data_IF_648774712077
#
_entry.id   IF_648774712077
#
_cell.length_a   1.000
_cell.length_b   1.000
_cell.length_c   1.000
_cell.angle_alpha   90.00
_cell.angle_beta   90.00
_cell.angle_gamma   90.00
#
_symmetry.space_group_name_H-M   'P 1'
#
loop_
_entity.id
_entity.type
_entity.pdbx_description
1 polymer ?
#
# COMPACT_ATOMS: atom_id res chain seq x y z
N UNK A 1 17.77 -14.30 0.15
CA UNK A 1 16.42 -15.04 0.08
C UNK A 1 15.48 -15.57 1.36
N UNK A 2 14.58 -15.03 2.02
CA UNK A 2 13.77 -15.82 2.92
C UNK A 2 13.15 -17.36 2.19
N UNK A 3 13.77 -18.54 2.58
CA UNK A 3 12.92 -19.53 2.08
C UNK A 3 11.24 -19.80 3.04
N UNK A 4 10.40 -19.73 2.31
CA UNK A 4 9.27 -19.79 2.97
C UNK A 4 8.56 -20.94 2.85
N UNK A 5 8.67 -21.42 4.32
CA UNK A 5 7.75 -22.94 4.23
C UNK A 5 6.76 -22.80 3.80
N UNK A 6 7.17 -24.24 3.59
CA UNK A 6 5.50 -24.86 2.62
C UNK A 6 4.60 -25.38 3.67
N UNK A 7 3.37 -24.80 3.33
CA UNK A 7 2.03 -25.07 4.15
C UNK A 7 1.80 -26.40 3.49
N UNK A 8 1.87 -27.01 4.61
CA UNK A 8 2.04 -28.68 4.78
C UNK A 8 0.17 -28.77 5.16
N UNK A 9 -0.28 -28.34 6.10
CA UNK A 9 -1.25 -29.07 6.84
C UNK A 9 -2.92 -28.38 6.39
N UNK A 10 -4.12 -28.80 6.19
CA UNK A 10 -5.00 -28.31 6.13
C UNK A 10 -5.97 -28.10 6.74
N UNK A 11 -6.89 -26.83 6.91
CA UNK A 11 -7.98 -26.85 7.45
C UNK A 11 -9.24 -26.60 6.42
N UNK A 12 -9.93 -27.27 7.00
CA UNK A 12 -11.47 -27.39 6.64
C UNK A 12 -12.54 -26.44 6.92
N UNK A 13 -13.55 -26.05 6.31
CA UNK A 13 -14.33 -24.97 6.48
C UNK A 13 -15.78 -25.29 6.29
N UNK A 14 -16.74 -25.01 6.69
CA UNK A 14 -17.82 -25.23 5.83
C UNK A 14 -18.71 -23.94 5.82
N UNK A 15 -19.28 -23.49 4.71
CA UNK A 15 -19.40 -22.14 3.94
C UNK A 15 -20.88 -22.79 3.21
N UNK A 16 -21.56 -21.68 3.01
CA UNK A 16 -22.44 -21.68 2.03
C UNK A 16 -22.71 -21.26 0.61
N UNK A 17 -23.09 -21.58 -0.13
CA UNK A 17 -22.90 -20.89 -1.47
C UNK A 17 -22.63 -19.33 -1.82
N UNK A 18 -23.43 -18.77 -1.27
CA UNK A 18 -23.36 -16.96 -1.05
C UNK A 18 -22.16 -16.79 -0.22
N UNK A 19 -21.71 -17.47 1.10
CA UNK A 19 -20.07 -16.76 1.23
C UNK A 19 -19.20 -17.77 0.27
N UNK A 20 -19.17 -18.60 -0.54
CA UNK A 20 -18.22 -18.57 -1.24
C UNK A 20 -18.19 -17.37 -2.73
N UNK A 21 -19.58 -17.14 -2.92
CA UNK A 21 -19.28 -15.91 -4.31
C UNK A 21 -18.24 -15.25 -3.07
N UNK A 22 -18.90 -14.98 -2.40
CA UNK A 22 -18.31 -13.08 -1.63
C UNK A 22 -16.70 -13.47 -1.50
N UNK A 23 -16.18 -14.67 -0.95
CA UNK A 23 -15.19 -14.70 -0.63
C UNK A 23 -14.11 -14.77 -2.11
N UNK A 24 -14.73 -15.29 -3.52
CA UNK A 24 -14.25 -15.05 -4.63
C UNK A 24 -13.87 -13.67 -4.99
N UNK A 25 -15.51 -12.42 -4.83
CA UNK A 25 -15.09 -11.65 -5.24
C UNK A 25 -14.26 -10.73 -4.84
N UNK A 26 -13.90 -10.86 -2.98
CA UNK A 26 -13.11 -10.32 -2.11
C UNK A 26 -11.87 -10.56 -2.95
N UNK A 27 -11.21 -11.93 -2.75
CA UNK A 27 -9.64 -12.29 -3.18
C UNK A 27 -9.41 -11.60 -5.36
N UNK A 28 -10.22 -11.28 -5.63
CA UNK A 28 -10.23 -10.72 -6.69
C UNK A 28 -9.87 -9.44 -6.88
N UNK A 29 -10.46 -8.60 -5.75
CA UNK A 29 -10.72 -7.27 -5.41
C UNK A 29 -9.09 -7.23 -4.68
N UNK A 30 -8.70 -7.83 -4.06
CA UNK A 30 -7.59 -8.12 -3.22
C UNK A 30 -6.35 -8.86 -3.90
N UNK A 31 -6.41 -9.21 -5.69
CA UNK A 31 -5.91 -9.84 -6.28
C UNK A 31 -4.82 -10.91 -5.59
N UNK A 32 -5.82 -11.89 -4.98
CA UNK A 32 -5.53 -13.02 -3.57
C UNK A 32 -5.98 -14.25 -4.45
N UNK A 33 -5.10 -15.14 -4.60
CA UNK A 33 -6.25 -16.44 -4.08
C UNK A 33 -7.46 -16.31 -2.94
N UNK A 34 -8.33 -17.03 -2.96
CA UNK A 34 -9.24 -17.75 -2.10
C UNK A 34 -8.31 -18.04 -0.31
N UNK A 35 -7.75 -19.02 -0.73
CA UNK A 35 -6.73 -20.01 0.49
C UNK A 35 -5.37 -18.76 1.06
N UNK A 36 -5.46 -18.20 0.16
CA UNK A 36 -4.47 -16.69 0.70
C UNK A 36 -5.24 -15.51 1.08
N UNK A 37 -6.27 -15.38 0.90
CA UNK A 37 -7.08 -14.07 1.48
C UNK A 37 -7.37 -14.57 3.08
N UNK A 38 -7.85 -15.91 2.97
CA UNK A 38 -7.98 -16.86 4.25
C UNK A 38 -7.74 -16.75 4.88
N UNK A 39 -6.03 -17.14 5.12
CA UNK A 39 -4.95 -17.62 5.45
C UNK A 39 -4.98 -15.92 6.24
N UNK A 40 -4.51 -14.89 4.99
CA UNK A 40 -4.18 -13.66 5.97
C UNK A 40 -5.11 -13.29 6.91
N UNK A 41 -6.65 -13.25 6.59
CA UNK A 41 -7.21 -13.09 7.68
C UNK A 41 -7.32 -13.71 8.72
N UNK A 42 -7.66 -14.90 8.80
CA UNK A 42 -7.16 -16.25 9.64
C UNK A 42 -5.97 -15.74 11.05
N UNK A 43 -4.72 -15.29 10.27
CA UNK A 43 -3.53 -14.91 10.44
C UNK A 43 -3.06 -13.34 11.29
N UNK A 44 -4.29 -12.84 10.82
CA UNK A 44 -4.65 -10.75 11.29
C UNK A 44 -3.21 -10.66 10.38
N UNK A 45 -3.27 -11.42 8.91
CA UNK A 45 -2.44 -10.34 8.45
C UNK A 45 -3.15 -9.22 7.57
N UNK A 46 -2.30 -8.08 6.99
CA UNK A 46 -3.27 -7.27 6.34
C UNK A 46 -3.39 -7.86 4.86
N UNK A 47 -4.21 -7.35 4.12
CA UNK A 47 -5.28 -7.58 2.87
C UNK A 47 -5.63 -6.29 2.15
N UNK A 48 -5.08 -6.14 1.49
CA UNK A 48 -5.11 -4.80 1.05
C UNK A 48 -5.46 -4.98 -0.19
N UNK A 49 -6.33 -3.46 -0.86
CA UNK A 49 -6.96 -4.15 -2.21
C UNK A 49 -5.81 -3.74 -3.11
N UNK A 50 -6.23 -4.71 -4.53
CA UNK A 50 -5.50 -4.21 -5.75
C UNK A 50 -5.37 -2.52 -6.54
N UNK A 51 -6.48 -1.74 -6.07
CA UNK A 51 -7.01 -0.56 -6.43
C UNK A 51 -6.30 -0.15 -5.62
N UNK A 52 -5.94 -0.52 -3.91
CA UNK A 52 -5.12 0.73 -3.01
C UNK A 52 -3.50 0.36 -3.85
N UNK A 53 -2.81 -0.61 -4.22
CA UNK A 53 -1.47 -0.77 -4.31
C UNK A 53 -1.49 0.15 -6.11
N UNK A 54 -2.35 0.30 -7.09
CA UNK A 54 -2.44 0.65 -7.82
C UNK A 54 -2.54 2.40 -7.96
N UNK A 55 -3.33 2.72 -7.04
CA UNK A 55 -3.17 4.07 -6.43
C UNK A 55 -1.95 4.43 -5.84
N UNK A 56 -1.57 3.79 -4.96
CA UNK A 56 0.00 3.75 -4.37
C UNK A 56 1.14 4.06 -5.36
N UNK A 57 1.00 3.63 -6.28
CA UNK A 57 1.84 3.22 -7.73
C UNK A 57 1.91 4.65 -8.61
N UNK A 58 0.53 5.09 -8.72
CA UNK A 58 0.00 6.48 -9.57
C UNK A 58 0.39 7.77 -8.91
N UNK A 59 0.14 7.65 -7.56
CA UNK A 59 0.86 8.66 -6.50
C UNK A 59 2.77 8.65 -6.53
N UNK A 60 3.17 7.58 -6.18
CA UNK A 60 4.66 7.14 -6.50
C UNK A 60 4.82 7.95 -8.24
N UNK A 61 4.45 7.66 -9.12
CA UNK A 61 4.50 8.20 -10.67
C UNK A 61 3.99 9.50 -10.55
N UNK A 62 3.15 10.53 -10.17
CA UNK A 62 3.31 12.36 -9.89
C UNK A 62 4.26 12.73 -9.39
N UNK A 63 4.82 11.90 -7.83
CA UNK A 63 5.64 12.72 -6.81
C UNK A 63 7.05 12.53 -7.77
N UNK A 64 7.47 11.55 -8.51
CA UNK A 64 8.37 11.85 -9.74
C UNK A 64 8.04 12.83 -10.94
N UNK A 65 7.02 12.57 -11.08
CA UNK A 65 7.01 13.88 -12.30
C UNK A 65 7.61 15.06 -11.82
N UNK A 66 7.05 15.42 -10.40
CA UNK A 66 6.99 16.62 -9.51
C UNK A 66 8.48 17.21 -9.15
N UNK A 67 9.04 15.61 -8.89
CA UNK A 67 10.60 16.11 -8.48
C UNK A 67 11.69 16.18 -9.90
N UNK A 68 10.96 15.67 -10.96
CA UNK A 68 11.53 16.14 -12.40
C UNK A 68 11.56 17.38 -12.97
N UNK A 69 10.10 18.02 -12.50
CA UNK A 69 9.58 19.33 -12.75
C UNK A 69 10.31 20.09 -12.14
N UNK A 70 10.76 20.02 -10.89
CA UNK A 70 11.39 20.95 -10.56
C UNK A 70 12.94 21.75 -10.82
N UNK A 71 12.51 23.18 -11.04
CA UNK A 71 12.91 24.22 -11.45
C UNK A 71 14.44 24.07 -10.80
N UNK A 72 15.62 24.60 -11.34
CA UNK A 72 16.63 24.25 -11.26
C UNK A 72 16.97 25.96 -10.68
N UNK A 73 16.52 26.80 -11.47
CA UNK A 73 16.55 28.06 -11.29
C UNK A 73 15.85 28.82 -9.79
N UNK A 74 16.39 30.03 -9.55
CA UNK A 74 15.69 30.04 -7.81
C UNK A 74 14.73 31.55 -8.14
N UNK A 75 14.50 31.37 -9.38
CA UNK A 75 13.68 32.92 -9.54
C UNK A 75 12.31 32.21 -9.96
N UNK A 76 11.94 31.32 -10.24
CA UNK A 76 10.28 30.88 -10.01
C UNK A 76 9.50 30.72 -9.12
N UNK A 77 9.95 31.34 -8.00
CA UNK A 77 9.38 30.59 -6.47
C UNK A 77 10.56 31.50 -5.27
N UNK A 78 9.42 31.99 -4.08
CA UNK A 78 10.17 32.05 -3.46
C UNK A 78 10.20 31.36 -2.28
N UNK A 79 11.38 31.40 -1.12
CA UNK A 79 11.51 30.22 -0.32
C UNK A 79 10.69 29.55 0.66
N UNK A 80 9.37 29.94 0.51
CA UNK A 80 8.39 29.50 1.10
C UNK A 80 7.58 28.56 0.52
N UNK A 81 7.27 29.14 -0.76
CA UNK A 81 6.83 28.12 -1.84
C UNK A 81 7.68 26.98 -2.45
N UNK A 82 8.70 27.01 -2.17
CA UNK A 82 10.00 25.70 -2.34
C UNK A 82 9.67 24.91 -1.27
N UNK A 83 9.67 25.36 0.11
CA UNK A 83 9.53 24.54 1.19
C UNK A 83 7.84 23.42 0.83
N UNK A 84 6.88 24.14 0.70
CA UNK A 84 5.62 24.00 0.19
C UNK A 84 5.87 22.66 -0.45
N UNK A 85 6.04 23.03 -2.08
CA UNK A 85 6.39 21.94 -2.78
C UNK A 85 7.09 20.54 -2.65
N UNK A 86 8.19 20.64 -1.63
CA UNK A 86 9.15 19.37 -0.97
C UNK A 86 8.13 18.91 -0.39
N UNK A 87 7.12 19.50 0.69
CA UNK A 87 6.38 19.41 1.57
C UNK A 87 5.74 18.51 1.07
N UNK A 88 4.62 18.76 -0.07
CA UNK A 88 3.96 18.13 -1.24
C UNK A 88 4.73 16.40 -1.61
N UNK A 89 5.79 16.69 -1.89
CA UNK A 89 6.10 15.87 -2.42
C UNK A 89 5.72 14.39 -1.58
N UNK A 90 6.75 15.10 -0.13
CA UNK A 90 7.04 14.10 0.99
C UNK A 90 5.73 13.31 1.59
N UNK A 91 4.30 14.75 1.46
CA UNK A 91 3.35 13.82 1.80
C UNK A 91 2.75 12.71 1.05
N UNK A 92 2.61 13.09 -0.59
CA UNK A 92 2.70 12.18 -1.48
C UNK A 92 3.06 10.97 -1.27
N UNK A 93 4.42 10.66 -0.87
CA UNK A 93 4.88 9.99 -0.32
C UNK A 93 4.25 8.86 0.47
N UNK A 94 4.37 9.95 1.60
CA UNK A 94 3.85 8.78 3.00
C UNK A 94 2.22 8.23 2.65
N UNK A 95 1.96 9.23 1.96
CA UNK A 95 0.10 8.70 1.47
C UNK A 95 0.31 7.27 0.64
N UNK A 96 1.66 7.35 -0.10
CA UNK A 96 1.48 6.24 -0.88
C UNK A 96 2.10 4.71 -0.33
N UNK A 97 2.91 5.31 0.91
CA UNK A 97 3.39 4.05 1.90
C UNK A 97 2.03 3.53 2.82
N UNK A 98 0.94 4.67 3.13
CA UNK A 98 0.11 4.19 4.01
C UNK A 98 -0.66 3.56 3.10
N UNK A 99 -1.12 3.71 1.90
CA UNK A 99 -1.78 2.91 0.89
C UNK A 99 -1.43 0.98 0.65
N UNK A 100 0.30 1.12 0.59
CA UNK A 100 0.69 -0.11 0.85
C UNK A 100 1.04 -0.82 2.06
N UNK A 101 0.07 -0.46 2.75
CA UNK A 101 -0.28 -1.00 4.45
C UNK A 101 1.28 -1.09 5.08
N UNK A 102 2.35 -0.01 4.77
CA UNK A 102 3.37 0.27 5.48
C UNK A 102 3.00 1.37 6.16
N UNK A 103 2.31 1.72 7.14
CA UNK A 103 1.78 3.10 7.92
C UNK A 103 3.94 3.51 8.42
N UNK A 104 4.49 4.87 7.97
CA UNK A 104 6.10 4.79 8.58
C UNK A 104 5.69 4.31 9.86
N UNK A 105 6.66 3.37 10.67
CA UNK A 105 6.58 3.44 11.55
C UNK A 105 7.03 4.71 12.52
N UNK A 106 6.21 5.64 13.15
CA UNK A 106 6.22 6.79 14.13
C UNK A 106 7.38 6.50 15.03
N UNK A 107 8.48 6.33 14.38
CA UNK A 107 9.86 6.88 14.79
C UNK A 107 9.16 7.83 15.91
N UNK A 108 8.52 7.66 17.16
CA UNK A 108 7.98 8.43 18.20
C UNK A 108 10.32 8.77 18.81
N UNK A 109 10.49 9.21 18.57
CA UNK A 109 11.74 10.20 19.00
C UNK A 109 11.38 10.01 20.71
N UNK A 110 12.06 9.61 21.42
CA UNK A 110 12.34 9.38 23.12
C UNK A 110 12.38 11.24 22.90
N UNK A 111 11.79 11.83 23.42
CA UNK A 111 11.69 12.85 24.52
C UNK A 111 13.29 13.62 24.95
#
# INVERSE_FOLDING_TARGET
>A
MATKTPHTRFVSLRLTESDLLDLAAQAEQAGLSRSELIRRRALNLPVLSRTDIQTADSIDKVGRLMKFLYPKNKAWATAEERRKYWRTIEDLQRTSQVLRGNPEEEKCSPK
#
